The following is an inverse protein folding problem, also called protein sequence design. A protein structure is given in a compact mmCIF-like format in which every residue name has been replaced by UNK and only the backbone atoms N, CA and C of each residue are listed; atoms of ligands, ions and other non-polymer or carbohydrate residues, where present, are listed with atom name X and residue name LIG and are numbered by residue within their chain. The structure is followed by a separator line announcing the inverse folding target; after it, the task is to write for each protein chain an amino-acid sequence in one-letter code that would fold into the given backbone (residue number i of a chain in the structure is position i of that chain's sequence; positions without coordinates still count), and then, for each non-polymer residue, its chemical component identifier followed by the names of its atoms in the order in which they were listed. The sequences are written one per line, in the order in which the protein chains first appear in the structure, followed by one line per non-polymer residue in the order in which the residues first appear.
data_IF_725038359663
#
_entry.id   IF_725038359663
#
_cell.length_a   1.000
_cell.length_b   1.000
_cell.length_c   1.000
_cell.angle_alpha   90.00
_cell.angle_beta   90.00
_cell.angle_gamma   90.00
#
_symmetry.space_group_name_H-M   'P 1'
#
loop_
_entity.id
_entity.type
_entity.pdbx_description
1 polymer ?
#
# COMPACT_ATOMS: atom_id res chain seq x y z
N UNK A 1 -28.45 31.75 0.34
CA UNK A 1 -27.26 32.96 -0.46
C UNK A 1 -26.62 32.99 1.31
N UNK A 2 -25.33 32.04 1.70
CA UNK A 2 -24.80 32.38 3.12
C UNK A 2 -23.19 32.36 2.35
N UNK A 3 -22.33 33.44 3.11
CA UNK A 3 -21.20 33.27 2.51
C UNK A 3 -20.32 33.31 4.43
N UNK A 4 -19.56 32.22 4.07
CA UNK A 4 -18.90 31.58 5.18
C UNK A 4 -17.30 31.71 4.61
N UNK A 5 -16.72 33.03 4.64
CA UNK A 5 -15.34 33.43 4.47
C UNK A 5 -14.39 33.76 5.73
N UNK A 6 -13.78 32.47 6.63
CA UNK A 6 -12.91 32.60 7.52
C UNK A 6 -11.38 32.34 7.07
N UNK A 7 -11.01 33.65 6.70
CA UNK A 7 -9.52 33.45 6.29
C UNK A 7 -8.45 33.56 7.41
N UNK A 8 -7.85 33.26 8.06
CA UNK A 8 -6.91 33.28 9.06
C UNK A 8 -5.87 32.54 8.67
N UNK A 9 -4.27 33.65 8.15
CA UNK A 9 -3.89 34.12 7.79
C UNK A 9 -2.49 34.15 9.03
N UNK A 10 -2.01 32.90 9.62
CA UNK A 10 -1.17 33.04 10.71
C UNK A 10 0.46 33.77 9.99
N UNK A 11 0.23 35.01 10.47
CA UNK A 11 1.61 35.51 10.00
C UNK A 11 2.52 34.88 11.74
N UNK A 12 3.47 34.16 11.01
CA UNK A 12 4.43 33.77 11.65
C UNK A 12 6.04 34.13 11.06
N UNK A 13 6.07 35.31 12.14
CA UNK A 13 7.71 36.18 11.77
C UNK A 13 8.75 35.67 12.90
N UNK A 14 9.67 34.96 11.97
CA UNK A 14 10.68 34.35 12.54
C UNK A 14 11.46 35.19 12.47
N UNK A 15 12.35 35.14 13.24
CA UNK A 15 13.88 36.18 13.64
C UNK A 15 14.95 35.80 12.48
N UNK A 16 15.52 37.09 12.00
CA UNK A 16 16.73 36.96 11.04
C UNK A 16 17.93 36.63 11.99
N UNK A 17 18.72 35.23 11.82
CA UNK A 17 19.68 35.12 12.89
C UNK A 17 21.00 35.00 11.77
N UNK A 18 21.18 36.76 11.91
CA UNK A 18 22.53 36.68 11.18
C UNK A 18 23.82 36.64 11.63
N UNK A 19 24.32 35.61 10.95
CA UNK A 19 25.75 34.83 11.77
C UNK A 19 26.79 34.41 10.62
N UNK A 20 28.02 35.44 10.13
CA UNK A 20 28.78 35.36 9.35
C UNK A 20 29.70 34.44 10.17
N UNK A 21 29.66 32.57 9.07
CA UNK A 21 31.29 32.18 8.99
C UNK A 21 30.94 32.22 7.29
N UNK A 22 31.61 33.00 6.53
CA UNK A 22 33.09 33.15 6.12
C UNK A 22 33.74 31.64 5.83
N UNK A 23 34.01 31.61 4.13
CA UNK A 23 35.17 31.22 4.00
C UNK A 23 35.32 29.91 3.22
N UNK A 24 35.24 28.86 2.63
CA UNK A 24 35.35 27.73 1.78
C UNK A 24 35.16 27.89 0.38
N UNK A 25 36.29 28.55 -0.39
CA UNK A 25 35.65 28.70 -2.35
C UNK A 25 36.76 27.27 -2.67
N UNK A 26 35.88 26.55 -3.09
CA UNK A 26 36.57 24.94 -4.14
C UNK A 26 36.61 24.80 -4.93
N UNK A 27 36.83 25.96 -6.13
CA UNK A 27 36.70 25.92 -7.51
C UNK A 27 37.60 25.00 -8.00
N UNK A 28 37.56 23.62 -8.34
CA UNK A 28 38.71 22.93 -9.01
C UNK A 28 38.09 22.15 -10.46
N UNK A 29 38.19 23.10 -11.47
CA UNK A 29 38.48 22.45 -12.71
C UNK A 29 39.05 20.70 -12.58
N UNK A 30 38.60 19.83 -13.42
CA UNK A 30 39.25 19.24 -14.18
C UNK A 30 38.79 18.22 -14.96
N UNK A 31 38.81 17.78 -16.28
CA UNK A 31 39.04 16.36 -17.27
C UNK A 31 38.28 15.40 -16.90
N UNK A 32 37.29 14.83 -17.71
CA UNK A 32 36.95 14.16 -18.17
C UNK A 32 37.94 13.30 -19.34
N UNK A 33 38.40 11.84 -19.18
CA UNK A 33 39.13 10.99 -20.46
C UNK A 33 37.95 10.12 -20.98
N UNK A 34 37.93 10.15 -22.22
CA UNK A 34 37.92 9.18 -23.15
C UNK A 34 38.50 7.95 -23.73
N UNK A 35 37.72 7.09 -24.06
CA UNK A 35 38.10 5.84 -24.68
C UNK A 35 39.17 4.92 -24.41
N UNK A 36 39.21 3.73 -24.46
CA UNK A 36 38.23 2.86 -25.70
C UNK A 36 38.06 1.40 -24.95
N UNK A 37 38.15 0.55 -26.10
CA UNK A 37 37.90 -0.59 -26.40
C UNK A 37 37.77 -2.28 -26.35
N UNK A 38 37.47 -2.78 -26.57
CA UNK A 38 36.74 -5.00 -27.02
C UNK A 38 37.79 -5.61 -25.41
N UNK A 39 37.28 -6.35 -25.04
CA UNK A 39 37.11 -8.46 -26.18
C UNK A 39 36.27 -8.76 -25.15
N UNK A 40 35.62 -9.86 -25.76
CA UNK A 40 35.67 -10.58 -26.80
C UNK A 40 34.09 -11.74 -26.55
N UNK A 41 33.14 -12.56 -27.54
CA UNK A 41 31.94 -13.28 -27.24
C UNK A 41 32.18 -14.31 -26.63
N UNK A 42 31.23 -15.33 -25.87
CA UNK A 42 31.52 -16.74 -25.69
C UNK A 42 30.24 -17.21 -25.49
N UNK A 43 29.96 -18.40 -26.90
CA UNK A 43 28.75 -18.89 -27.08
C UNK A 43 29.36 -20.28 -27.64
N UNK A 44 28.85 -21.55 -27.86
CA UNK A 44 27.66 -21.56 -27.24
C UNK A 44 28.22 -23.11 -26.35
N UNK A 45 26.90 -24.04 -25.72
CA UNK A 45 26.77 -25.99 -26.43
C UNK A 45 25.40 -26.10 -26.22
N UNK A 46 25.09 -26.90 -26.81
CA UNK A 46 23.88 -27.89 -26.73
C UNK A 46 24.26 -29.09 -25.84
N UNK A 47 23.45 -29.85 -24.52
CA UNK A 47 22.45 -30.66 -25.39
C UNK A 47 21.84 -31.60 -23.54
N UNK A 48 20.89 -32.27 -23.83
CA UNK A 48 19.61 -32.58 -24.20
C UNK A 48 18.37 -32.79 -23.86
N UNK A 49 17.32 -32.44 -24.48
CA UNK A 49 15.95 -33.49 -23.95
C UNK A 49 16.29 -35.22 -23.26
N UNK A 50 15.21 -35.64 -22.78
CA UNK A 50 14.00 -36.11 -23.11
C UNK A 50 13.13 -36.18 -21.91
N UNK A 51 11.77 -36.51 -22.72
CA UNK A 51 10.76 -37.13 -22.69
C UNK A 51 10.15 -37.63 -21.46
N UNK A 52 8.53 -37.07 -20.98
CA UNK A 52 7.65 -38.30 -21.07
C UNK A 52 6.70 -37.38 -20.63
N UNK A 53 5.09 -37.57 -21.40
CA UNK A 53 3.92 -37.18 -21.38
C UNK A 53 2.73 -37.89 -20.23
N UNK A 54 2.34 -37.49 -19.52
CA UNK A 54 1.01 -37.81 -18.96
C UNK A 54 -0.74 -37.75 -19.67
N UNK A 55 -1.18 -38.98 -19.86
CA UNK A 55 -2.19 -39.00 -20.85
C UNK A 55 -3.34 -38.41 -20.80
N UNK A 56 -4.60 -38.34 -21.54
CA UNK A 56 -5.65 -37.29 -21.92
C UNK A 56 -6.65 -38.48 -20.95
N UNK A 57 -8.01 -37.88 -20.58
CA UNK A 57 -9.13 -38.15 -19.82
C UNK A 57 -9.38 -39.94 -20.12
N UNK A 58 -10.49 -40.11 -19.53
CA UNK A 58 -11.30 -40.18 -18.75
C UNK A 58 -11.83 -40.89 -17.32
N UNK A 59 -12.53 -39.71 -16.31
CA UNK A 59 -13.55 -40.65 -15.22
C UNK A 59 -14.02 -39.80 -14.99
N UNK A 60 -15.84 -39.91 -15.71
CA UNK A 60 -16.88 -39.54 -15.40
C UNK A 60 -17.08 -40.31 -14.01
N UNK A 61 -17.75 -39.99 -13.28
CA UNK A 61 -18.37 -40.70 -11.69
C UNK A 61 -19.24 -40.06 -11.48
N UNK A 62 -20.27 -40.86 -11.02
CA UNK A 62 -21.48 -40.06 -11.07
C UNK A 62 -22.15 -39.43 -10.03
N UNK A 63 -23.31 -38.41 -10.87
CA UNK A 63 -24.03 -37.07 -9.89
C UNK A 63 -24.59 -37.93 -8.98
N UNK A 64 -24.16 -37.52 -7.39
CA UNK A 64 -25.12 -38.23 -6.49
C UNK A 64 -26.73 -38.24 -6.74
N UNK A 65 -27.95 -38.85 -6.44
CA UNK A 65 -29.21 -38.37 -6.60
C UNK A 65 -29.29 -37.99 -5.55
N UNK A 66 -30.67 -36.39 -5.91
CA UNK A 66 -31.12 -35.57 -4.83
C UNK A 66 -32.33 -36.85 -4.17
N UNK A 67 -32.06 -37.11 -2.54
CA UNK A 67 -33.42 -37.96 -2.45
C UNK A 67 -33.95 -36.66 -1.15
N UNK A 68 -34.98 -36.39 -1.72
CA UNK A 68 -35.43 -35.04 -0.70
C UNK A 68 -36.36 -36.12 0.46
N UNK A 69 -35.30 -36.44 1.44
CA UNK A 69 -35.58 -36.62 2.34
C UNK A 69 -36.34 -36.02 3.77
N UNK A 70 -37.99 -35.73 3.45
CA UNK A 70 -38.66 -34.85 4.72
C UNK A 70 -38.05 -34.65 5.64
N UNK A 71 -37.53 -34.07 5.89
CA UNK A 71 -37.19 -33.97 8.10
C UNK A 71 -38.52 -33.99 8.27
N UNK A 72 -38.76 -34.52 9.59
CA UNK A 72 -40.15 -34.35 10.14
C UNK A 72 -40.14 -33.13 11.07
N UNK A 73 -41.44 -32.66 11.16
CA UNK A 73 -40.97 -31.14 11.96
C UNK A 73 -40.93 -31.47 13.17
N UNK A 74 -39.58 -31.33 13.86
CA UNK A 74 -38.77 -31.21 14.87
C UNK A 74 -39.94 -29.57 15.60
N UNK A 75 -39.77 -30.34 16.77
CA UNK A 75 -40.27 -29.13 18.05
C UNK A 75 -39.29 -27.46 17.46
N UNK A 76 -40.34 -26.71 17.62
CA UNK A 76 -39.16 -24.87 17.53
C UNK A 76 -38.61 -25.09 19.49
N UNK A 77 -37.43 -26.03 19.21
CA UNK A 77 -36.40 -25.11 20.27
C UNK A 77 -36.20 -23.79 20.42
N UNK A 78 -36.26 -22.97 21.49
CA UNK A 78 -35.80 -21.42 21.31
C UNK A 78 -34.46 -21.38 21.08
N UNK A 79 -34.19 -21.00 20.06
CA UNK A 79 -32.92 -20.37 19.32
C UNK A 79 -31.92 -19.92 20.47
N UNK A 80 -30.81 -20.44 20.75
CA UNK A 80 -29.96 -20.42 21.71
C UNK A 80 -29.51 -18.46 21.86
N UNK A 81 -29.76 -18.42 22.81
CA UNK A 81 -29.56 -16.57 22.55
C UNK A 81 -28.24 -16.44 22.23
N UNK A 82 -27.92 -15.59 21.51
CA UNK A 82 -26.28 -15.54 20.63
C UNK A 82 -26.03 -14.55 21.57
N UNK A 83 -24.39 -15.60 22.06
CA UNK A 83 -23.47 -14.36 22.82
C UNK A 83 -23.59 -12.82 22.82
N UNK A 84 -23.29 -12.65 23.50
CA UNK A 84 -22.92 -10.71 23.02
C UNK A 84 -22.29 -10.44 22.70
N UNK A 85 -22.50 -9.46 21.42
CA UNK A 85 -20.98 -9.01 20.45
C UNK A 85 -20.19 -8.07 21.25
N UNK A 86 -18.91 -9.23 20.99
CA UNK A 86 -17.53 -8.81 21.72
C UNK A 86 -17.70 -7.03 21.06
N UNK A 87 -17.40 -6.11 22.15
CA UNK A 87 -17.12 -4.83 21.93
C UNK A 87 -16.56 -4.12 20.35
N UNK A 88 -17.03 -4.22 19.97
CA UNK A 88 -16.69 -3.64 18.42
C UNK A 88 -15.60 -2.40 18.78
N UNK A 89 -14.23 -2.81 18.88
CA UNK A 89 -13.56 -1.64 18.96
C UNK A 89 -13.23 -0.27 18.00
N UNK A 90 -13.98 0.67 18.52
CA UNK A 90 -13.84 1.71 17.78
C UNK A 90 -13.02 2.38 16.77
N UNK A 91 -13.12 1.55 15.12
CA UNK A 91 -12.63 2.19 14.14
C UNK A 91 -12.53 3.87 13.47
N UNK A 92 -10.97 4.34 13.49
CA UNK A 92 -11.02 5.71 13.19
C UNK A 92 -11.72 5.90 12.05
N UNK A 93 -12.60 6.97 11.99
CA UNK A 93 -13.14 7.72 10.29
C UNK A 93 -12.10 8.13 10.26
N UNK A 94 -12.26 7.36 9.03
CA UNK A 94 -10.49 7.43 7.93
C UNK A 94 -11.63 8.54 6.47
N UNK A 95 -10.98 9.12 6.05
CA UNK A 95 -11.04 9.42 4.81
C UNK A 95 -11.90 8.01 3.45
N UNK A 96 -12.46 8.52 2.45
CA UNK A 96 -13.07 7.43 1.48
C UNK A 96 -12.10 7.16 0.62
N UNK A 97 -10.61 7.94 0.70
CA UNK A 97 -9.30 7.41 -0.59
C UNK A 97 -8.82 6.30 0.46
N UNK A 98 -8.77 5.95 1.79
CA UNK A 98 -7.85 5.60 3.04
C UNK A 98 -8.70 4.25 3.53
N UNK A 99 -7.94 3.18 3.73
CA UNK A 99 -8.49 1.69 4.66
C UNK A 99 -7.35 0.95 4.84
N UNK A 100 -7.63 0.92 5.94
CA UNK A 100 -6.83 -0.22 6.96
C UNK A 100 -7.31 -1.32 6.30
N UNK A 101 -6.50 -2.22 5.70
CA UNK A 101 -6.34 -3.47 5.04
C UNK A 101 -6.24 -5.09 5.91
N UNK A 102 -4.70 -5.06 6.54
CA UNK A 102 -4.15 -5.94 7.43
C UNK A 102 -4.09 -5.21 8.57
N UNK A 103 -4.02 -5.19 9.91
CA UNK A 103 -3.12 -4.74 11.08
C UNK A 103 -2.01 -6.05 11.71
N UNK A 104 -1.22 -5.74 11.99
CA UNK A 104 0.03 -6.53 13.02
C UNK A 104 -0.72 -7.23 13.82
N UNK A 105 -1.34 -6.56 14.76
CA UNK A 105 -2.07 -7.36 16.29
C UNK A 105 -3.85 -6.94 16.17
N UNK A 106 -4.22 -7.84 15.37
CA UNK A 106 -5.83 -8.45 14.97
C UNK A 106 -6.56 -7.69 16.46
N UNK A 107 -6.41 -7.65 17.85
CA UNK A 107 -6.73 -7.67 18.80
C UNK A 107 -6.26 -6.05 19.13
N UNK A 108 -5.79 -5.21 18.52
CA UNK A 108 -5.51 -3.74 19.09
C UNK A 108 -6.02 -2.87 17.97
N UNK A 109 -6.34 -1.50 18.25
CA UNK A 109 -7.02 -0.85 17.18
C UNK A 109 -5.21 -0.60 16.19
N UNK A 110 -6.13 -0.07 15.14
CA UNK A 110 -5.11 0.66 13.89
C UNK A 110 -5.70 1.94 14.46
N UNK A 111 -4.26 2.88 14.35
CA UNK A 111 -4.39 4.32 14.38
C UNK A 111 -3.64 4.67 13.03
N UNK A 112 -4.44 5.57 12.04
CA UNK A 112 -3.89 6.53 10.86
C UNK A 112 -4.00 7.47 11.28
N UNK A 113 -3.14 8.91 10.89
CA UNK A 113 -2.88 10.35 11.06
C UNK A 113 -2.47 10.38 9.79
N UNK A 114 -3.09 11.91 9.24
CA UNK A 114 -2.93 12.20 8.28
C UNK A 114 -2.07 13.78 8.04
N UNK A 115 -1.54 13.92 7.72
CA UNK A 115 -1.21 15.52 6.76
C UNK A 115 -1.26 15.74 5.29
N UNK A 116 -2.83 16.67 4.78
CA UNK A 116 -2.82 16.74 3.38
C UNK A 116 -2.83 17.89 2.68
N UNK A 117 -1.25 18.81 3.51
CA UNK A 117 -1.04 19.79 3.77
C UNK A 117 -0.61 20.70 2.07
N UNK A 118 -0.09 19.78 1.18
CA UNK A 118 0.14 19.96 -0.40
C UNK A 118 -0.94 18.64 -1.11
N UNK A 119 -0.97 19.68 -1.92
CA UNK A 119 -1.59 18.25 -3.17
C UNK A 119 -1.29 18.04 -4.16
N UNK A 120 0.76 17.82 -3.44
CA UNK A 120 1.82 17.52 -4.17
C UNK A 120 2.63 16.13 -3.33
N UNK A 121 2.01 16.16 -1.80
CA UNK A 121 2.30 15.41 -0.83
C UNK A 121 1.06 15.05 0.09
N UNK A 122 1.02 13.71 0.04
CA UNK A 122 0.17 12.71 1.15
C UNK A 122 1.38 12.33 2.62
N UNK A 123 1.12 12.73 3.26
CA UNK A 123 1.75 12.02 4.41
C UNK A 123 0.74 11.01 5.63
N UNK A 124 1.09 9.93 5.82
CA UNK A 124 0.12 8.76 6.71
C UNK A 124 1.04 8.29 8.00
N UNK A 125 0.86 8.85 8.66
CA UNK A 125 1.92 8.51 9.94
C UNK A 125 0.61 6.98 10.45
N UNK A 126 1.23 5.52 11.02
CA UNK A 126 0.34 4.39 11.36
C UNK A 126 1.03 3.74 12.64
N UNK A 127 -0.44 3.38 13.66
CA UNK A 127 0.08 2.34 14.56
C UNK A 127 -0.51 1.05 13.95
N UNK A 128 0.24 0.46 14.41
CA UNK A 128 -0.20 -1.36 14.06
C UNK A 128 -1.18 -1.67 12.74
N UNK A 129 -0.68 -1.01 11.74
CA UNK A 129 -1.44 -0.94 10.28
C UNK A 129 0.13 -1.89 9.36
N UNK A 130 -0.87 -3.70 9.11
CA UNK A 130 0.54 -3.94 8.52
C UNK A 130 0.28 -3.63 6.55
N UNK A 131 -1.19 -3.72 6.41
CA UNK A 131 -1.25 -3.64 5.06
C UNK A 131 -2.36 -1.99 4.71
N UNK A 132 -2.08 -1.03 4.20
CA UNK A 132 -3.37 -0.05 3.46
C UNK A 132 -3.33 0.33 2.24
N UNK A 133 -4.59 0.43 1.71
CA UNK A 133 -5.04 0.50 0.34
C UNK A 133 -5.54 2.32 0.54
N UNK A 134 -4.94 3.08 -0.74
CA UNK A 134 -4.96 4.33 -1.04
C UNK A 134 -5.50 4.65 -2.17
N UNK A 135 -6.74 5.20 -2.53
CA UNK A 135 -6.70 5.48 -3.79
C UNK A 135 -6.50 7.05 -4.12
N UNK A 136 -6.03 6.70 -5.29
CA UNK A 136 -4.47 8.00 -5.86
C UNK A 136 -5.88 8.63 -6.54
N UNK A 137 -7.23 8.63 -7.17
CA UNK A 137 -8.56 9.06 -7.66
C UNK A 137 -8.92 9.55 -6.72
N UNK A 138 -9.28 9.70 -5.78
CA UNK A 138 -10.54 10.08 -4.98
C UNK A 138 -8.92 10.93 -3.98
N UNK A 139 -7.86 10.19 -3.49
CA UNK A 139 -7.18 11.42 -2.89
C UNK A 139 -7.56 13.54 -3.67
N UNK A 140 -6.82 13.98 -2.33
CA UNK A 140 -6.63 15.51 -2.67
C UNK A 140 -5.47 15.82 -3.44
N UNK A 141 -5.08 15.49 -4.50
CA UNK A 141 -3.83 15.27 -4.77
C UNK A 141 -3.82 15.23 -6.63
N UNK A 142 -2.73 15.53 -6.95
CA UNK A 142 -2.15 15.84 -8.33
C UNK A 142 -2.36 14.54 -8.82
N UNK A 143 -3.54 14.17 -9.73
CA UNK A 143 -3.42 12.85 -10.54
C UNK A 143 -2.22 12.73 -11.67
N UNK A 144 -2.12 13.48 -12.45
CA UNK A 144 -1.37 13.19 -13.85
C UNK A 144 0.12 13.83 -13.26
N UNK A 145 0.72 13.30 -12.14
CA UNK A 145 2.17 13.86 -11.84
C UNK A 145 2.57 12.95 -10.64
N UNK A 146 3.92 12.67 -10.99
CA UNK A 146 4.64 11.89 -9.65
C UNK A 146 3.82 13.14 -8.30
N UNK A 147 3.80 12.12 -7.16
CA UNK A 147 3.30 12.89 -5.85
C UNK A 147 4.63 12.02 -5.06
N UNK A 148 4.72 12.88 -3.57
CA UNK A 148 5.10 12.17 -2.63
C UNK A 148 4.48 11.50 -1.90
N UNK A 149 4.48 10.34 -1.73
CA UNK A 149 3.41 9.44 -0.52
C UNK A 149 4.74 9.20 0.37
N UNK A 150 4.44 9.94 1.72
CA UNK A 150 5.11 9.84 2.99
C UNK A 150 4.45 8.82 4.26
N UNK A 151 4.57 7.61 4.50
CA UNK A 151 4.41 6.83 4.81
C UNK A 151 5.42 6.21 6.49
N UNK A 152 4.55 6.68 7.63
CA UNK A 152 5.99 6.13 8.96
C UNK A 152 6.97 7.15 8.40
N UNK A 153 7.09 8.46 7.90
CA UNK A 153 7.90 9.20 7.46
C UNK A 153 9.26 8.70 6.37
N UNK A 154 8.84 7.49 5.57
CA UNK A 154 9.58 6.91 4.44
C UNK A 154 8.97 7.77 3.32
N UNK A 155 9.65 8.03 2.32
CA UNK A 155 8.98 8.87 1.20
C UNK A 155 9.23 7.80 -0.24
N UNK A 156 7.73 7.66 -0.69
CA UNK A 156 7.95 6.25 -2.05
C UNK A 156 7.57 8.30 -3.13
N UNK A 157 7.94 7.82 -4.20
CA UNK A 157 7.43 8.19 -5.13
C UNK A 157 6.51 7.28 -5.84
N UNK A 158 4.87 8.17 -6.08
CA UNK A 158 3.75 7.64 -6.48
C UNK A 158 3.61 8.26 -7.89
N UNK A 159 4.26 7.56 -8.71
CA UNK A 159 3.95 8.46 -10.33
C UNK A 159 2.19 8.44 -10.88
N UNK A 160 1.91 9.45 -11.44
CA UNK A 160 0.43 9.56 -11.93
C UNK A 160 0.12 8.02 -12.36
N UNK A 161 0.57 7.45 -12.88
CA UNK A 161 -0.02 6.40 -14.13
C UNK A 161 0.52 5.28 -13.31
N UNK A 162 0.40 4.95 -11.66
CA UNK A 162 0.90 4.07 -10.65
C UNK A 162 -0.55 3.26 -10.54
N UNK A 163 -0.70 1.58 -10.96
CA UNK A 163 -1.77 1.37 -10.52
C UNK A 163 -1.60 0.97 -9.26
N UNK A 164 -0.47 0.86 -8.34
CA UNK A 164 -0.35 0.69 -7.08
C UNK A 164 -1.65 1.01 -5.51
N UNK A 165 -2.36 0.75 -5.95
CA UNK A 165 -3.31 0.96 -4.28
C UNK A 165 -2.91 0.70 -2.85
N UNK A 166 -2.67 -0.76 -2.88
CA UNK A 166 -1.81 -1.57 -1.74
C UNK A 166 -0.88 -1.19 -1.21
N UNK A 167 -0.32 -0.86 -0.08
CA UNK A 167 1.31 -0.99 0.45
C UNK A 167 1.02 -1.87 1.50
N UNK A 168 2.37 -2.38 1.53
CA UNK A 168 2.59 -3.30 2.94
C UNK A 168 3.75 -2.95 3.65
N UNK A 169 3.63 -3.09 4.77
CA UNK A 169 4.76 -2.78 5.73
C UNK A 169 5.37 -4.21 5.86
N UNK A 170 6.75 -4.10 6.08
CA UNK A 170 7.67 -5.36 6.08
C UNK A 170 7.79 -5.83 7.57
N UNK A 171 8.35 -6.67 7.74
CA UNK A 171 8.26 -7.17 9.36
C UNK A 171 9.90 -6.25 9.90
N UNK A 172 10.78 -5.51 8.55
CA UNK A 172 11.51 -4.64 9.15
C UNK A 172 10.98 -3.31 9.29
N UNK A 173 9.81 -2.70 9.04
CA UNK A 173 9.45 -1.62 9.48
C UNK A 173 9.07 -1.00 7.77
N UNK A 174 9.77 -1.49 6.85
CA UNK A 174 9.70 -0.60 5.55
C UNK A 174 8.65 -0.47 4.83
N UNK A 175 7.82 0.48 4.09
CA UNK A 175 6.97 0.28 3.45
C UNK A 175 6.91 -0.15 1.91
N UNK A 176 6.41 -0.66 1.16
CA UNK A 176 6.61 -0.57 -0.37
C UNK A 176 5.11 -1.29 -0.69
N UNK A 177 4.44 -0.99 -1.78
CA UNK A 177 4.02 -1.88 -3.23
C UNK A 177 3.46 -3.25 -2.29
N UNK A 178 2.08 -3.23 -1.92
CA UNK A 178 1.81 -4.65 -1.58
C UNK A 178 1.62 -5.66 -1.84
N UNK A 179 2.52 -7.09 -2.03
CA UNK A 179 2.75 -8.38 -2.83
C UNK A 179 1.46 -9.21 -3.09
N UNK A 180 1.24 -8.87 -4.77
CA UNK A 180 -0.04 -10.11 -4.68
C UNK A 180 0.04 -11.39 -4.27
N UNK A 181 -1.04 -11.72 -3.34
CA UNK A 181 -1.12 -12.53 -2.71
C UNK A 181 -1.51 -13.66 -3.14
N UNK A 182 -1.44 -14.47 -4.05
CA UNK A 182 -1.49 -15.84 -5.14
C UNK A 182 -2.93 -16.48 -4.21
N UNK A 183 -3.82 -16.50 -5.03
CA UNK A 183 -5.10 -17.60 -3.86
C UNK A 183 -5.12 -18.79 -4.34
#
# INVERSE_FOLDING_TARGET
MTQNRFCRAAKIALPAFLALLAGCEGSARRTSPAAAPDETPAAPLTSPEPVIAPSAPPAAVAEPQETPETPPAAAIEPAPALPPEAPKLAEPELPPYIRVVERFRPSEPALVHLDDSSSERLVVETRNVRRLWIDRERAPLVTNRSVVLRLDGQGIEWTGDSRTREFEKSVNGEWGPARERKR
#
